data_IF_497008803843
#
_entry.id   IF_497008803843
#
_cell.length_a   1.000
_cell.length_b   1.000
_cell.length_c   1.000
_cell.angle_alpha   90.00
_cell.angle_beta   90.00
_cell.angle_gamma   90.00
#
_symmetry.space_group_name_H-M   'P 1'
#
loop_
_entity.id
_entity.type
_entity.pdbx_description
1 polymer ?
#
# COMPACT_ATOMS: atom_id res chain seq x y z
N UNK A 1 -16.39 30.85 33.67
CA UNK A 1 -16.35 31.00 32.10
C UNK A 1 -16.27 30.25 31.89
N UNK A 2 -17.00 29.23 30.72
CA UNK A 2 -16.74 27.98 30.15
C UNK A 2 -16.77 28.86 28.43
N UNK A 3 -15.66 28.70 27.96
CA UNK A 3 -14.96 28.44 26.63
C UNK A 3 -15.32 27.40 25.77
N UNK A 4 -16.84 26.72 25.30
CA UNK A 4 -17.12 25.84 24.59
C UNK A 4 -16.17 26.10 23.38
N UNK A 5 -15.03 25.68 23.00
CA UNK A 5 -14.27 25.96 21.32
C UNK A 5 -15.65 25.61 20.52
N UNK A 6 -16.10 26.26 20.06
CA UNK A 6 -17.30 25.60 18.84
C UNK A 6 -16.41 25.20 17.76
N UNK A 7 -16.15 23.80 17.32
CA UNK A 7 -15.65 23.59 16.42
C UNK A 7 -16.64 23.89 14.90
N UNK A 8 -15.78 24.30 14.07
CA UNK A 8 -16.43 24.36 12.82
C UNK A 8 -17.26 23.91 12.14
N UNK A 9 -18.31 24.14 11.10
CA UNK A 9 -19.44 23.68 10.15
C UNK A 9 -18.09 23.19 9.30
N UNK A 10 -18.68 21.59 8.71
CA UNK A 10 -18.07 21.13 7.55
C UNK A 10 -19.50 20.61 6.94
N UNK A 11 -19.41 21.10 5.26
CA UNK A 11 -20.35 21.19 4.25
C UNK A 11 -19.39 19.87 3.38
N UNK A 12 -19.90 18.62 3.13
CA UNK A 12 -19.28 18.09 2.04
C UNK A 12 -20.44 17.69 1.07
N UNK A 13 -19.72 18.08 -0.14
CA UNK A 13 -20.40 17.55 -1.34
C UNK A 13 -19.50 16.74 -2.01
N UNK A 14 -20.56 15.26 -2.69
CA UNK A 14 -19.54 14.79 -3.22
C UNK A 14 -19.86 12.92 -3.05
N UNK A 15 -20.16 11.80 -3.36
CA UNK A 15 -18.78 11.91 -4.02
C UNK A 15 -18.42 12.15 -5.71
N UNK A 16 -17.24 12.73 -6.30
CA UNK A 16 -17.32 12.57 -7.81
C UNK A 16 -16.16 11.80 -8.81
N UNK A 17 -16.06 10.71 -7.61
CA UNK A 17 -15.12 9.87 -8.21
C UNK A 17 -16.23 8.87 -9.38
N UNK A 18 -15.70 8.99 -10.34
CA UNK A 18 -16.12 7.67 -11.45
C UNK A 18 -15.64 5.97 -10.98
N UNK A 19 -16.66 5.24 -10.50
CA UNK A 19 -15.87 4.01 -9.10
C UNK A 19 -15.62 3.14 -10.89
N UNK A 20 -14.73 2.81 -11.30
CA UNK A 20 -14.58 2.10 -12.19
C UNK A 20 -13.83 0.41 -11.49
N UNK A 21 -14.57 0.10 -10.65
CA UNK A 21 -13.77 -1.00 -9.42
C UNK A 21 -13.79 -2.80 -10.08
N UNK A 22 -12.97 -2.09 -11.39
CA UNK A 22 -12.96 -3.04 -12.48
C UNK A 22 -11.86 -4.40 -11.64
N UNK A 23 -11.53 -3.89 -10.86
CA UNK A 23 -10.04 -4.52 -10.13
C UNK A 23 -11.09 -6.03 -9.27
N UNK A 24 -11.94 -6.28 -9.03
CA UNK A 24 -12.80 -7.37 -8.62
C UNK A 24 -13.10 -8.60 -9.73
N UNK A 25 -12.91 -7.66 -10.95
CA UNK A 25 -13.29 -8.65 -12.07
C UNK A 25 -12.59 -9.98 -12.61
N UNK A 26 -10.93 -9.38 -12.18
CA UNK A 26 -9.89 -10.13 -12.15
C UNK A 26 -9.12 -10.74 -11.29
N UNK A 27 -8.94 -12.26 -11.01
CA UNK A 27 -8.34 -13.04 -10.56
C UNK A 27 -6.87 -12.66 -9.64
N UNK A 28 -6.39 -11.78 -10.35
CA UNK A 28 -5.54 -10.92 -9.68
C UNK A 28 -5.12 -9.93 -10.48
N UNK A 29 -5.14 -8.63 -9.67
CA UNK A 29 -4.90 -7.18 -9.58
C UNK A 29 -3.30 -6.71 -9.43
N UNK A 30 -3.37 -6.13 -9.71
CA UNK A 30 -2.43 -4.81 -9.62
C UNK A 30 -2.44 -3.53 -9.53
N UNK A 31 -2.35 -3.25 -8.35
CA UNK A 31 -2.68 -1.73 -8.19
C UNK A 31 -1.21 -0.97 -8.32
N UNK A 32 -0.89 0.31 -8.74
CA UNK A 32 0.08 1.44 -8.42
C UNK A 32 -0.65 2.25 -8.63
N UNK A 33 0.42 3.17 -7.09
CA UNK A 33 0.03 4.27 -6.66
C UNK A 33 1.47 5.04 -6.78
N UNK A 34 1.30 6.38 -7.30
CA UNK A 34 2.92 7.11 -7.40
C UNK A 34 2.38 8.45 -6.10
N UNK A 35 3.06 8.64 -5.59
CA UNK A 35 3.20 10.04 -4.83
C UNK A 35 2.17 10.00 -4.61
N UNK A 36 1.03 11.32 -4.02
CA UNK A 36 0.24 11.83 -4.01
C UNK A 36 -0.97 10.94 -4.10
N UNK A 37 -1.15 10.18 -5.12
CA UNK A 37 -2.19 9.30 -6.22
C UNK A 37 -1.55 7.49 -5.46
N UNK A 38 -1.66 7.78 -4.13
CA UNK A 38 -1.81 6.56 -2.78
C UNK A 38 -2.96 7.14 -2.05
N UNK A 39 -3.62 8.42 -2.30
CA UNK A 39 -4.45 7.92 -1.00
C UNK A 39 -6.47 7.70 -1.33
N UNK A 40 -6.11 7.83 -2.91
CA UNK A 40 -7.12 6.93 -3.40
C UNK A 40 -7.33 5.37 -3.01
N UNK A 41 -6.07 4.89 -3.29
CA UNK A 41 -5.70 3.39 -2.60
C UNK A 41 -5.79 2.65 -1.17
N UNK A 42 -5.45 4.01 -0.09
CA UNK A 42 -5.62 3.72 1.00
C UNK A 42 -7.14 3.02 1.45
N UNK A 43 -8.56 4.03 0.63
CA UNK A 43 -9.66 3.27 0.40
C UNK A 43 -10.12 2.12 0.35
N UNK A 44 -9.28 1.72 -1.08
CA UNK A 44 -9.11 0.68 -1.86
C UNK A 44 -8.99 -0.33 -1.22
N UNK A 45 -7.44 -0.25 -0.62
CA UNK A 45 -7.16 -1.37 0.16
C UNK A 45 -7.70 -1.79 1.15
N UNK A 46 -8.10 -0.46 1.90
CA UNK A 46 -9.24 -0.75 3.33
C UNK A 46 -10.28 -1.91 2.72
N UNK A 47 -11.37 -1.44 1.48
CA UNK A 47 -12.70 -1.97 1.12
C UNK A 47 -12.00 -3.72 0.56
N UNK A 48 -10.94 -3.65 0.06
CA UNK A 48 -10.89 -5.35 -0.27
C UNK A 48 -10.43 -6.22 0.77
N UNK A 49 -9.78 -5.57 1.94
CA UNK A 49 -9.89 -6.57 3.08
C UNK A 49 -10.95 -7.19 3.46
N UNK A 50 -11.88 -5.89 3.88
CA UNK A 50 -12.91 -5.86 4.29
C UNK A 50 -14.05 -6.97 3.67
N UNK A 51 -14.19 -6.48 2.44
CA UNK A 51 -14.97 -7.51 1.28
C UNK A 51 -14.65 -8.87 1.41
N UNK A 52 -12.88 -9.63 1.82
CA UNK A 52 -12.74 -10.59 2.00
C UNK A 52 -12.98 -11.19 3.24
N UNK A 53 -12.94 -10.26 4.56
CA UNK A 53 -13.16 -10.63 5.56
C UNK A 53 -14.92 -11.27 5.68
N UNK A 54 -15.79 -10.30 5.11
CA UNK A 54 -16.74 -10.79 4.77
C UNK A 54 -17.65 -11.74 4.07
N UNK A 55 -16.55 -12.46 3.51
CA UNK A 55 -16.65 -13.99 2.50
C UNK A 55 -18.16 -13.49 1.07
N UNK A 56 -17.37 -12.01 1.00
CA UNK A 56 -18.57 -11.42 -0.25
C UNK A 56 -17.71 -12.26 -1.44
N UNK A 57 -18.78 -12.42 -2.46
CA UNK A 57 -18.28 -13.45 -3.85
C UNK A 57 -18.36 -11.85 -4.50
N UNK A 58 -16.31 -12.19 -4.71
CA UNK A 58 -16.29 -11.61 -5.53
C UNK A 58 -14.74 -12.37 -6.22
N UNK A 59 -14.63 -12.45 -7.41
CA UNK A 59 -13.26 -12.98 -7.94
C UNK A 59 -11.93 -12.87 -7.71
N UNK A 60 -11.61 -11.73 -7.38
CA UNK A 60 -9.76 -11.45 -6.94
C UNK A 60 -9.62 -12.42 -6.01
N UNK A 61 -8.45 -13.27 -6.17
CA UNK A 61 -7.70 -13.78 -5.64
C UNK A 61 -6.46 -13.38 -4.61
N UNK A 62 -6.04 -12.57 -5.61
CA UNK A 62 -4.38 -11.62 -5.11
C UNK A 62 -4.80 -10.31 -5.59
N UNK A 63 -4.14 -9.43 -4.77
CA UNK A 63 -3.69 -7.77 -4.89
C UNK A 63 -2.72 -7.72 -4.56
N UNK A 64 -2.15 -7.13 -5.83
CA UNK A 64 -0.46 -6.34 -5.41
C UNK A 64 -0.52 -4.95 -5.67
N UNK A 65 -0.36 -4.31 -4.66
CA UNK A 65 0.05 -3.10 -4.15
C UNK A 65 1.04 -2.35 -4.48
N UNK A 66 1.89 -1.84 -5.80
CA UNK A 66 3.20 -1.33 -5.81
C UNK A 66 3.06 0.08 -5.26
N UNK A 67 3.49 0.89 -4.52
CA UNK A 67 3.36 2.35 -3.86
C UNK A 67 4.86 2.69 -4.46
N UNK A 68 5.22 3.71 -5.43
CA UNK A 68 6.24 4.47 -5.58
C UNK A 68 6.23 5.47 -5.19
N UNK A 69 7.23 6.08 -4.21
CA UNK A 69 7.33 7.31 -3.87
C UNK A 69 8.49 8.01 -4.15
N UNK A 70 9.14 9.24 -3.81
CA UNK A 70 10.29 9.77 -3.57
C UNK A 70 10.94 9.73 -2.24
N UNK A 71 10.27 10.52 -1.43
CA UNK A 71 10.45 10.62 -0.06
C UNK A 71 9.22 10.42 1.03
N UNK A 72 9.76 9.31 2.07
CA UNK A 72 8.85 8.92 3.11
C UNK A 72 8.05 10.21 3.51
N UNK A 73 8.48 11.56 3.87
CA UNK A 73 8.10 12.70 4.45
C UNK A 73 6.82 12.49 4.38
N UNK A 74 6.03 12.67 3.32
CA UNK A 74 4.63 13.51 2.92
C UNK A 74 3.12 12.16 3.87
N UNK A 75 4.31 10.98 3.79
CA UNK A 75 3.43 9.97 3.75
C UNK A 75 3.10 9.03 5.24
N UNK A 76 3.46 9.52 6.29
CA UNK A 76 3.89 8.51 7.69
C UNK A 76 2.15 7.83 7.69
N UNK A 77 1.19 8.93 7.57
CA UNK A 77 0.03 8.30 7.70
C UNK A 77 -0.59 7.23 6.84
N UNK A 78 -0.04 6.92 5.66
CA UNK A 78 -0.44 6.02 4.50
C UNK A 78 0.80 4.80 5.01
N UNK A 79 1.75 4.75 5.53
CA UNK A 79 1.98 3.64 6.50
C UNK A 79 1.45 2.91 7.58
N UNK A 80 0.65 3.61 8.11
CA UNK A 80 -0.14 3.24 9.28
C UNK A 80 -1.46 2.59 8.99
N UNK A 81 -2.20 3.26 7.67
CA UNK A 81 -3.23 2.56 7.12
C UNK A 81 -2.41 1.26 6.13
N UNK A 82 -1.39 1.14 5.54
CA UNK A 82 -1.06 -0.21 5.08
C UNK A 82 -1.11 -1.08 6.47
N UNK A 83 -0.32 -0.49 7.49
CA UNK A 83 -0.17 -1.61 8.65
C UNK A 83 -1.75 -2.17 8.97
N UNK A 84 -2.41 -1.08 9.38
CA UNK A 84 -3.79 -1.71 9.32
C UNK A 84 -4.10 -2.80 8.07
N UNK A 85 -4.40 -2.34 6.85
CA UNK A 85 -4.69 -3.24 5.75
C UNK A 85 -4.29 -4.47 6.34
N UNK A 86 -2.88 -4.45 6.60
CA UNK A 86 -2.18 -6.00 7.07
C UNK A 86 -3.15 -6.83 8.07
N UNK A 87 -3.00 -5.72 9.00
CA UNK A 87 -3.30 -6.75 10.58
C UNK A 87 -4.77 -7.03 10.32
N UNK A 88 -5.42 -6.33 9.17
CA UNK A 88 -7.09 -6.70 8.81
C UNK A 88 -7.23 -7.98 7.94
N UNK A 89 -5.54 -8.28 7.15
CA UNK A 89 -5.71 -9.06 5.59
C UNK A 89 -5.66 -10.43 6.45
N UNK A 90 -6.76 -11.38 6.58
CA UNK A 90 -6.14 -12.50 7.60
C UNK A 90 -6.20 -13.82 5.96
N UNK A 91 -6.10 -13.45 4.67
CA UNK A 91 -6.66 -14.27 3.94
C UNK A 91 -5.24 -13.72 3.14
N UNK A 92 -4.05 -13.17 3.43
CA UNK A 92 -3.28 -12.65 2.67
C UNK A 92 -3.68 -12.16 1.07
N UNK A 93 -4.76 -11.33 1.22
CA UNK A 93 -5.38 -11.20 -0.24
C UNK A 93 -4.64 -9.76 -0.92
N UNK A 94 -3.67 -9.15 -0.09
CA UNK A 94 -3.13 -7.97 -0.14
C UNK A 94 -1.55 -8.05 -0.02
N UNK A 95 -0.94 -7.92 -1.24
CA UNK A 95 0.78 -7.85 -0.89
C UNK A 95 1.19 -6.80 -1.49
N UNK A 96 1.82 -5.50 -0.47
CA UNK A 96 2.15 -4.72 -0.48
C UNK A 96 4.05 -4.24 -0.71
N UNK A 97 4.01 -3.78 -1.51
CA UNK A 97 5.85 -3.46 -2.26
C UNK A 97 5.20 -1.94 -2.23
N UNK A 98 6.73 -1.30 -1.70
CA UNK A 98 6.74 0.02 -1.56
C UNK A 98 8.20 0.29 -1.87
N UNK A 99 8.39 1.13 -2.61
CA UNK A 99 9.45 1.81 -3.93
C UNK A 99 9.72 3.00 -3.61
N UNK A 100 10.79 3.22 -2.95
CA UNK A 100 11.44 4.66 -2.58
C UNK A 100 12.97 5.00 -3.89
N UNK A 101 12.56 5.80 -4.40
CA UNK A 101 13.19 6.03 -5.73
C UNK A 101 13.73 7.53 -5.60
N UNK A 102 14.17 7.76 -4.15
CA UNK A 102 15.17 9.13 -4.03
C UNK A 102 16.82 8.62 -4.10
N UNK A 103 17.50 9.15 -4.99
CA UNK A 103 19.06 9.10 -4.87
C UNK A 103 19.43 9.04 -3.48
N UNK A 104 20.35 7.85 -3.50
CA UNK A 104 21.36 7.70 -1.84
C UNK A 104 22.08 8.98 -1.16
N UNK A 105 22.24 9.36 -2.37
CA UNK A 105 23.61 10.66 -1.96
C UNK A 105 22.20 11.51 -1.81
N UNK A 106 21.10 12.11 -1.89
CA UNK A 106 20.32 12.94 -1.36
C UNK A 106 19.26 12.68 -0.04
N UNK A 107 19.60 11.23 0.56
CA UNK A 107 18.48 10.46 1.58
C UNK A 107 18.79 11.51 2.74
N UNK A 108 17.48 11.89 3.23
CA UNK A 108 17.45 12.47 4.84
C UNK A 108 18.01 11.48 6.07
N UNK A 109 18.23 11.81 6.72
CA UNK A 109 18.47 10.92 7.69
C UNK A 109 17.11 9.68 7.94
N UNK A 110 15.79 9.85 7.76
CA UNK A 110 14.91 8.49 7.71
C UNK A 110 15.37 8.00 7.17
N UNK A 111 15.16 8.32 5.76
CA UNK A 111 15.59 7.58 4.67
C UNK A 111 16.38 6.38 4.72
N UNK A 112 17.92 7.08 5.10
CA UNK A 112 18.94 6.43 5.73
C UNK A 112 18.49 5.52 6.57
N UNK A 113 18.10 6.12 7.84
CA UNK A 113 17.94 4.98 8.69
C UNK A 113 17.12 3.82 8.25
N UNK A 114 15.76 3.85 7.36
CA UNK A 114 15.33 2.86 6.87
C UNK A 114 16.07 1.98 6.01
N UNK A 115 16.49 2.64 4.92
CA UNK A 115 17.74 1.83 4.78
C UNK A 115 18.48 0.96 4.67
N UNK A 116 19.08 1.35 5.96
CA UNK A 116 20.00 0.49 6.63
C UNK A 116 19.26 -0.66 7.76
N UNK A 117 17.97 -0.29 7.89
CA UNK A 117 16.98 -0.93 8.58
C UNK A 117 16.59 -2.45 7.52
N UNK A 118 16.50 -1.85 6.39
CA UNK A 118 16.00 -2.75 5.62
C UNK A 118 16.68 -3.96 5.43
N UNK A 119 18.05 -3.17 4.89
CA UNK A 119 19.26 -4.08 4.14
C UNK A 119 20.29 -4.76 5.52
N UNK A 120 20.52 -4.10 6.55
CA UNK A 120 21.17 -4.78 7.96
C UNK A 120 20.81 -5.17 8.72
N UNK A 121 19.62 -4.90 8.89
CA UNK A 121 18.75 -5.32 9.88
C UNK A 121 17.37 -5.95 9.62
N UNK A 122 17.79 -6.99 11.01
CA UNK A 122 16.81 -8.48 10.34
C UNK A 122 15.44 -7.79 11.08
N UNK A 123 14.43 -8.26 9.84
CA UNK A 123 12.98 -8.26 10.11
C UNK A 123 12.78 -9.03 11.40
N UNK A 124 12.29 -8.32 12.47
CA UNK A 124 11.71 -8.61 13.86
C UNK A 124 10.42 -8.64 13.90
N UNK A 125 9.83 -10.25 13.86
CA UNK A 125 8.53 -10.97 14.04
C UNK A 125 8.13 -10.87 12.54
N UNK A 126 8.66 -10.55 11.23
CA UNK A 126 8.36 -10.42 10.24
C UNK A 126 7.86 -9.20 9.73
N UNK A 127 8.47 -8.16 10.83
CA UNK A 127 8.14 -6.93 10.26
C UNK A 127 9.37 -5.95 10.39
N UNK A 128 9.38 -5.07 9.54
CA UNK A 128 10.35 -3.83 9.40
C UNK A 128 10.54 -3.33 10.70
N UNK A 129 11.85 -3.31 11.80
CA UNK A 129 12.21 -2.23 12.39
C UNK A 129 12.11 -1.29 12.47
N UNK A 130 11.73 -0.77 11.42
CA UNK A 130 11.71 1.12 11.28
C UNK A 130 10.27 1.40 10.81
N UNK A 131 9.02 0.81 10.25
CA UNK A 131 7.92 1.11 9.46
C UNK A 131 6.84 0.09 10.29
N UNK A 132 6.95 -0.86 11.51
CA UNK A 132 6.27 -1.89 11.35
C UNK A 132 5.50 -2.75 10.54
N UNK A 133 5.28 -2.71 9.45
CA UNK A 133 5.05 -3.44 8.30
C UNK A 133 5.69 -4.65 7.73
N UNK A 134 5.00 -5.62 7.48
CA UNK A 134 5.52 -6.69 6.83
C UNK A 134 5.85 -6.68 4.92
N UNK A 135 5.07 -6.10 4.58
CA UNK A 135 5.30 -5.02 3.13
C UNK A 135 6.84 -4.79 3.27
N UNK A 136 7.50 -5.29 2.07
CA UNK A 136 9.05 -5.00 1.75
C UNK A 136 9.36 -3.87 1.10
N UNK A 137 10.12 -2.97 1.32
CA UNK A 137 10.12 -1.90 0.99
C UNK A 137 11.72 -2.14 0.13
N UNK A 138 11.59 -1.53 -0.97
CA UNK A 138 12.93 -1.88 -2.40
C UNK A 138 13.51 0.09 -2.34
N UNK A 139 14.68 -0.09 -2.75
CA UNK A 139 15.30 1.12 -3.19
C UNK A 139 15.34 1.28 -4.68
N UNK A 140 14.62 1.97 -5.82
CA UNK A 140 15.01 2.55 -6.90
C UNK A 140 13.57 2.25 -7.34
N UNK A 141 13.95 1.78 -8.76
CA UNK A 141 12.33 2.30 -9.52
C UNK A 141 11.73 0.60 -9.82
N UNK A 142 10.74 0.56 -9.40
CA UNK A 142 10.26 -0.82 -9.80
C UNK A 142 10.29 -1.60 -11.11
N UNK A 143 10.63 -2.56 -11.12
CA UNK A 143 11.12 -3.53 -12.27
C UNK A 143 9.92 -4.06 -12.77
N UNK A 144 9.21 -3.27 -13.18
CA UNK A 144 7.56 -3.98 -13.25
C UNK A 144 7.78 -5.08 -14.44
N UNK A 145 8.20 -5.02 -15.69
CA UNK A 145 8.46 -6.05 -16.64
C UNK A 145 9.12 -7.46 -15.84
N UNK A 146 9.74 -7.14 -14.99
CA UNK A 146 10.21 -8.87 -14.16
C UNK A 146 9.31 -9.01 -12.89
N UNK A 147 8.85 -8.01 -12.73
CA UNK A 147 7.78 -8.30 -11.52
C UNK A 147 6.53 -9.04 -12.40
N UNK A 148 5.93 -8.54 -13.25
CA UNK A 148 4.37 -8.74 -14.15
C UNK A 148 5.19 -10.39 -14.99
N UNK A 149 6.30 -10.69 -15.40
CA UNK A 149 6.57 -11.97 -15.63
C UNK A 149 6.91 -12.63 -14.48
N UNK A 150 7.13 -12.58 -13.63
CA UNK A 150 7.34 -13.59 -12.28
C UNK A 150 5.57 -13.52 -11.49
N UNK A 151 4.74 -12.74 -11.94
CA UNK A 151 3.31 -13.06 -11.45
C UNK A 151 2.82 -14.01 -12.66
N UNK A 152 3.44 -14.54 -13.82
CA UNK A 152 2.78 -14.78 -14.28
C UNK A 152 3.41 -16.85 -13.98
N UNK A 153 4.63 -16.61 -13.43
CA UNK A 153 5.11 -18.17 -13.23
C UNK A 153 4.27 -18.62 -11.72
N UNK A 154 4.36 -17.05 -10.79
CA UNK A 154 3.30 -17.45 -9.31
C UNK A 154 2.02 -17.99 -9.73
N UNK A 155 1.27 -17.06 -10.67
CA UNK A 155 -0.26 -17.15 -10.89
C UNK A 155 -0.26 -18.22 -12.17
N UNK A 156 0.79 -19.19 -12.35
CA UNK A 156 0.11 -20.03 -14.10
C UNK A 156 -1.08 -19.87 -14.41
N UNK A 157 -2.44 -20.20 -13.58
CA UNK A 157 -4.03 -20.44 -13.89
C UNK A 157 -4.64 -19.41 -14.56
N UNK A 158 -3.79 -18.00 -14.43
CA UNK A 158 -3.89 -17.19 -14.72
C UNK A 158 -3.75 -16.24 -15.99
N UNK A 159 -4.28 -17.00 -17.05
CA UNK A 159 -3.95 -16.79 -18.34
C UNK A 159 -4.10 -15.32 -18.85
N UNK A 160 -3.25 -14.30 -19.24
CA UNK A 160 -3.51 -12.62 -20.22
C UNK A 160 -4.33 -13.17 -21.20
#
# INVERSE_FOLDING_TARGET
MNDHAVSPQLYLDGPFGEGHQEWTDYEVSVLVGAGIGVTPFASILKDLVFKSSVKSKFNCKKVYFIWVTRTQRQFEWVSDIIREVEDLDAQELVSVHIYITQLAEKFDLRTTMLYVCERHFQKVWNRSLFTGLRSVTHFGRPPFLAFLSSLQEVHPEVRS
#
